data_IF_751323364097
#
_entry.id   IF_751323364097
#
_cell.length_a   1.000
_cell.length_b   1.000
_cell.length_c   1.000
_cell.angle_alpha   90.00
_cell.angle_beta   90.00
_cell.angle_gamma   90.00
#
_symmetry.space_group_name_H-M   'P 1'
#
loop_
_entity.id
_entity.type
_entity.pdbx_description
1 polymer ?
#
# COMPACT_ATOMS: atom_id res chain seq x y z
N UNK A 1 -10.97 2.46 -7.84
CA UNK A 1 -11.82 3.25 -6.31
C UNK A 1 -10.99 3.67 -5.62
N UNK A 2 -11.09 4.56 -4.34
CA UNK A 2 -10.35 5.53 -3.49
C UNK A 2 -10.50 4.62 -2.01
N UNK A 3 -9.26 4.71 -0.89
CA UNK A 3 -9.50 3.96 0.32
C UNK A 3 -10.73 3.91 1.00
N UNK A 4 -11.44 4.41 1.08
CA UNK A 4 -13.19 4.82 1.89
C UNK A 4 -14.01 4.08 1.02
N UNK A 5 -13.79 3.22 -0.19
CA UNK A 5 -14.71 2.04 -0.99
C UNK A 5 -14.23 1.05 -0.49
N UNK A 6 -13.46 0.43 0.54
CA UNK A 6 -13.35 -0.52 1.05
C UNK A 6 -13.43 -0.66 3.16
N UNK A 7 -14.42 -2.07 3.44
CA UNK A 7 -14.24 -1.92 4.65
C UNK A 7 -12.77 -2.33 5.88
N UNK A 8 -12.08 -2.58 5.25
CA UNK A 8 -10.46 -2.98 5.62
C UNK A 8 -9.62 -2.61 4.40
N UNK A 9 -8.42 -2.55 4.67
CA UNK A 9 -7.46 -2.97 3.05
C UNK A 9 -5.76 -2.72 4.30
N UNK A 10 -5.13 -3.99 3.36
CA UNK A 10 -3.70 -4.22 4.10
C UNK A 10 -3.33 -3.15 3.76
N UNK A 11 -2.10 -2.83 4.99
CA UNK A 11 -1.34 -1.54 5.00
C UNK A 11 0.16 -2.49 4.62
N UNK A 12 0.87 -2.57 3.36
CA UNK A 12 2.00 -3.41 3.27
C UNK A 12 2.97 -2.70 2.15
N UNK A 13 4.34 -2.26 2.28
CA UNK A 13 4.63 -3.20 3.37
C UNK A 13 5.18 -1.90 4.75
N UNK A 14 4.66 -1.16 4.54
CA UNK A 14 4.23 0.22 5.49
C UNK A 14 2.93 0.82 5.60
N UNK A 15 2.82 1.14 6.79
CA UNK A 15 1.48 2.23 7.00
C UNK A 15 2.09 3.56 7.04
N UNK A 16 0.97 4.11 6.83
CA UNK A 16 1.08 5.78 7.15
C UNK A 16 2.07 6.61 5.18
N UNK A 17 2.39 7.44 5.67
CA UNK A 17 3.21 8.34 4.46
C UNK A 17 4.74 8.33 4.27
N UNK A 18 5.38 8.00 3.19
CA UNK A 18 6.67 8.39 3.44
C UNK A 18 6.73 10.00 2.58
N UNK A 19 7.34 10.53 3.43
CA UNK A 19 7.13 12.33 3.04
C UNK A 19 7.98 12.35 1.57
N UNK A 20 7.52 12.80 0.46
CA UNK A 20 7.71 13.30 -0.68
C UNK A 20 8.55 11.69 -1.22
N UNK A 21 8.04 10.32 -0.92
CA UNK A 21 8.45 8.94 -1.37
C UNK A 21 10.36 8.83 -0.83
N UNK A 22 10.66 9.88 -0.17
CA UNK A 22 12.33 9.68 0.12
C UNK A 22 12.46 9.52 1.26
N UNK A 23 13.31 8.49 1.41
CA UNK A 23 14.34 8.51 2.75
C UNK A 23 15.77 7.58 2.49
N UNK A 24 16.49 7.17 3.52
CA UNK A 24 17.25 6.46 3.55
C UNK A 24 17.48 5.35 4.12
N UNK A 25 18.00 3.98 3.45
CA UNK A 25 18.42 2.80 4.69
C UNK A 25 19.53 2.25 4.43
N UNK A 26 20.13 1.65 5.09
CA UNK A 26 21.47 1.39 5.32
C UNK A 26 22.49 1.74 4.92
N UNK A 27 22.63 3.45 4.66
CA UNK A 27 22.94 4.06 3.84
C UNK A 27 23.27 4.54 2.23
N UNK A 28 21.68 3.82 1.66
CA UNK A 28 21.06 3.62 0.24
C UNK A 28 19.88 5.08 0.59
N UNK A 29 20.25 6.12 -0.79
CA UNK A 29 19.25 7.22 -0.70
C UNK A 29 17.81 6.11 -1.50
N UNK A 30 16.12 5.96 -1.06
CA UNK A 30 15.79 5.51 -1.75
C UNK A 30 14.37 6.37 -2.14
N UNK A 31 13.55 6.41 -3.60
CA UNK A 31 12.73 7.06 -3.95
C UNK A 31 11.65 6.51 -4.36
N UNK A 32 10.66 6.40 -3.80
CA UNK A 32 9.11 5.73 -4.27
C UNK A 32 8.67 6.69 -4.61
N UNK A 33 7.83 5.80 -5.86
CA UNK A 33 7.03 6.38 -6.52
C UNK A 33 5.97 6.85 -5.51
N UNK A 34 4.43 7.68 -6.50
CA UNK A 34 3.27 8.03 -6.08
C UNK A 34 2.46 7.28 -5.99
N UNK A 35 1.22 6.82 -5.60
CA UNK A 35 0.69 5.73 -5.19
C UNK A 35 -1.01 5.98 -4.68
N UNK A 36 -1.37 7.42 -4.85
CA UNK A 36 -2.63 7.71 -4.27
C UNK A 36 -3.70 7.72 -5.21
N UNK A 37 -4.51 6.69 -5.17
CA UNK A 37 -5.38 6.54 -6.64
C UNK A 37 -6.54 7.16 -7.06
N UNK A 38 -6.91 8.32 -5.87
CA UNK A 38 -7.79 9.38 -6.38
C UNK A 38 -7.11 10.89 -6.10
N UNK A 39 -5.78 10.66 -6.01
CA UNK A 39 -5.10 12.12 -5.81
C UNK A 39 -4.01 12.04 -6.58
N UNK A 40 -3.12 11.70 -8.01
CA UNK A 40 -2.22 11.78 -8.52
C UNK A 40 -1.28 12.50 -8.06
N UNK A 41 -1.29 13.78 -7.91
CA UNK A 41 -0.57 14.36 -7.32
C UNK A 41 0.07 14.15 -5.87
N UNK A 42 -1.02 14.00 -4.91
CA UNK A 42 -0.16 14.06 -3.80
C UNK A 42 0.89 13.45 -3.49
N UNK A 43 1.45 14.13 -2.58
CA UNK A 43 3.54 14.65 -3.08
C UNK A 43 3.84 13.01 -1.96
N UNK A 44 2.98 12.38 -0.94
CA UNK A 44 3.55 11.00 -0.37
C UNK A 44 3.17 9.54 -1.03
N UNK A 45 4.12 8.89 -0.88
CA UNK A 45 3.60 7.81 -0.87
C UNK A 45 3.00 7.40 0.43
N UNK A 46 1.74 6.19 0.22
CA UNK A 46 0.93 5.90 1.11
C UNK A 46 0.49 4.60 1.37
N UNK A 47 0.33 4.42 2.30
CA UNK A 47 0.38 3.05 2.78
C UNK A 47 0.96 1.73 1.57
N UNK A 48 2.21 1.23 1.46
CA UNK A 48 2.82 0.29 0.93
C UNK A 48 2.55 0.52 -0.53
N UNK A 49 2.27 -0.95 -1.14
CA UNK A 49 1.90 -1.04 -2.53
C UNK A 49 0.80 -2.06 -2.30
N UNK A 50 0.63 -2.81 -1.27
CA UNK A 50 -0.10 -4.00 -1.37
C UNK A 50 -1.99 -3.96 -1.54
N UNK A 51 -2.16 -2.58 -1.24
CA UNK A 51 -3.65 -1.92 -1.13
C UNK A 51 -4.25 -1.52 -2.41
N UNK A 52 -2.87 -1.66 -3.75
CA UNK A 52 -2.90 -1.43 -5.18
C UNK A 52 -3.30 -2.55 -5.74
N UNK A 53 -2.62 -3.80 -5.24
CA UNK A 53 -2.56 -5.14 -5.94
C UNK A 53 -3.62 -5.90 -5.93
N UNK A 54 -4.36 -6.77 -6.56
CA UNK A 54 -4.92 -8.15 -6.84
C UNK A 54 -3.66 -9.26 -5.61
N UNK A 55 -4.75 -9.97 -4.94
CA UNK A 55 -4.08 -11.06 -3.82
C UNK A 55 -4.54 -12.17 -4.10
N UNK A 56 -3.98 -13.36 -4.69
CA UNK A 56 -4.56 -14.83 -4.67
C UNK A 56 -4.91 -15.36 -3.75
N UNK A 57 -6.30 -16.13 -3.72
CA UNK A 57 -6.86 -17.00 -2.73
C UNK A 57 -6.16 -18.38 -2.60
N UNK A 58 -5.30 -18.88 -1.82
CA UNK A 58 -4.21 -19.81 -1.74
C UNK A 58 -5.42 -20.73 -0.81
N UNK A 59 -5.86 -20.25 0.06
CA UNK A 59 -6.83 -21.35 0.77
C UNK A 59 -8.59 -20.48 1.18
N UNK A 60 -9.54 -21.52 0.99
CA UNK A 60 -10.51 -21.01 1.27
C UNK A 60 -11.31 -22.51 2.98
N UNK A 61 -11.91 -21.76 3.75
CA UNK A 61 -12.57 -22.35 4.64
C UNK A 61 -13.75 -21.74 5.39
N UNK A 62 -14.57 -22.91 5.76
CA UNK A 62 -15.86 -22.05 6.27
C UNK A 62 -15.71 -21.03 7.00
N UNK A 63 -14.85 -20.62 7.99
CA UNK A 63 -14.63 -19.25 8.49
C UNK A 63 -13.59 -18.76 8.77
N UNK A 64 -12.51 -19.21 7.40
CA UNK A 64 -10.89 -18.78 7.27
C UNK A 64 -10.64 -18.54 5.44
N UNK A 65 -10.01 -17.32 5.23
CA UNK A 65 -9.54 -17.33 3.98
C UNK A 65 -7.94 -16.41 4.11
N UNK A 66 -7.18 -17.56 2.68
CA UNK A 66 -5.85 -16.79 2.93
C UNK A 66 -5.68 -16.62 1.42
N UNK A 67 -5.22 -14.86 1.53
CA UNK A 67 -5.05 -14.42 0.22
C UNK A 67 -3.49 -14.34 -0.17
#
# INVERSE_FOLDING_TARGET
>A
AGPLALGCFPLSPFSGRIARGRFTAEGRAITLERNHPSDPDHPHTLHGFDWLAPFETVEVKETRAVL
#
